data_IF_535211924449
#
_entry.id   IF_535211924449
#
_cell.length_a   1.000
_cell.length_b   1.000
_cell.length_c   1.000
_cell.angle_alpha   90.00
_cell.angle_beta   90.00
_cell.angle_gamma   90.00
#
_symmetry.space_group_name_H-M   'P 1'
#
loop_
_entity.id
_entity.type
_entity.pdbx_description
1 polymer ?
#
# COMPACT_ATOMS: atom_id res chain seq x y z
N UNK A 1 5.71 -17.79 -10.24
CA UNK A 1 5.36 -17.01 -9.38
C UNK A 1 4.75 -17.61 -7.93
N UNK A 2 3.65 -18.76 -8.46
CA UNK A 2 3.19 -19.38 -7.40
C UNK A 2 4.16 -20.65 -6.70
N UNK A 3 5.02 -20.90 -7.17
CA UNK A 3 6.09 -21.82 -6.64
C UNK A 3 6.76 -20.96 -5.97
N UNK A 4 7.31 -20.04 -6.41
CA UNK A 4 8.37 -18.83 -5.65
C UNK A 4 7.80 -18.34 -4.06
N UNK A 5 6.40 -18.29 -4.14
CA UNK A 5 5.57 -17.20 -2.85
C UNK A 5 5.12 -18.24 -2.41
N UNK A 6 4.80 -19.62 -2.83
CA UNK A 6 3.62 -20.55 -1.77
C UNK A 6 2.29 -20.12 -1.75
N UNK A 7 1.74 -19.00 -2.55
CA UNK A 7 0.20 -18.50 -2.36
C UNK A 7 0.24 -18.94 -3.65
N UNK A 8 -1.30 -19.36 -3.84
CA UNK A 8 -1.69 -20.01 -5.37
C UNK A 8 -2.42 -18.66 -5.88
N UNK A 9 -2.86 -18.50 -7.62
CA UNK A 9 -3.44 -17.43 -8.17
C UNK A 9 -5.11 -17.69 -8.12
N UNK A 10 -6.29 -16.77 -7.77
CA UNK A 10 -7.46 -17.22 -7.89
C UNK A 10 -8.13 -16.62 -8.92
N UNK A 11 -8.79 -17.51 -9.77
CA UNK A 11 -9.40 -16.69 -11.06
C UNK A 11 -11.20 -16.16 -10.55
N UNK A 12 -11.64 -15.36 -11.26
CA UNK A 12 -12.60 -15.06 -11.41
C UNK A 12 -12.96 -13.76 -10.76
N UNK A 13 -12.33 -12.69 -10.17
CA UNK A 13 -11.93 -11.76 -9.31
C UNK A 13 -12.64 -10.62 -9.97
N UNK A 14 -13.84 -9.73 -9.69
CA UNK A 14 -13.46 -8.12 -9.98
C UNK A 14 -13.10 -7.56 -9.53
N UNK A 15 -12.39 -6.57 -10.21
CA UNK A 15 -11.48 -5.44 -9.52
C UNK A 15 -11.95 -4.15 -10.20
N UNK A 16 -11.87 -2.89 -9.35
CA UNK A 16 -12.15 -1.92 -9.54
C UNK A 16 -11.40 -0.74 -8.91
N UNK A 17 -10.87 -0.02 -9.80
CA UNK A 17 -9.87 0.68 -9.36
C UNK A 17 -10.12 2.07 -9.19
N UNK A 18 -9.46 2.10 -7.95
CA UNK A 18 -10.38 3.66 -6.95
C UNK A 18 -9.12 4.53 -7.42
N UNK A 19 -8.87 5.56 -8.48
CA UNK A 19 -7.65 6.32 -8.73
C UNK A 19 -7.43 6.97 -7.33
N UNK A 20 -8.32 7.75 -6.06
CA UNK A 20 -7.82 8.70 -5.67
C UNK A 20 -8.87 8.99 -4.10
N UNK A 21 -8.81 9.81 -3.68
CA UNK A 21 -9.93 9.92 -2.35
C UNK A 21 -10.95 10.17 -2.63
N UNK A 22 -11.32 10.70 -3.79
CA UNK A 22 -12.67 10.82 -4.14
C UNK A 22 -13.30 9.63 -4.95
N UNK A 23 -12.59 8.93 -5.33
CA UNK A 23 -13.55 7.59 -5.39
C UNK A 23 -13.13 6.53 -4.33
N UNK A 24 -12.07 6.39 -3.69
CA UNK A 24 -11.91 5.42 -2.82
C UNK A 24 -12.48 5.49 -1.48
N UNK A 25 -12.84 6.65 -0.58
CA UNK A 25 -13.57 6.76 0.39
C UNK A 25 -14.89 6.69 0.26
N UNK A 26 -16.18 7.25 -0.60
CA UNK A 26 -17.06 6.78 -1.01
C UNK A 26 -17.47 5.51 -1.00
N UNK A 27 -16.36 4.72 -1.73
CA UNK A 27 -16.61 3.45 -2.27
C UNK A 27 -16.75 2.52 -1.00
N UNK A 28 -15.66 3.01 -0.31
CA UNK A 28 -15.48 2.56 1.06
C UNK A 28 -16.51 2.77 2.21
N UNK A 29 -16.84 3.99 2.22
CA UNK A 29 -18.07 4.04 3.26
C UNK A 29 -19.26 3.63 2.78
N UNK A 30 -19.77 3.58 1.59
CA UNK A 30 -20.76 2.77 0.78
C UNK A 30 -20.89 1.05 1.32
N UNK A 31 -19.77 0.41 1.16
CA UNK A 31 -19.55 -0.89 1.11
C UNK A 31 -19.67 -0.67 2.85
N UNK A 32 -19.15 0.00 3.74
CA UNK A 32 -19.55 -0.13 5.15
C UNK A 32 -20.71 0.13 5.92
N UNK A 33 -21.40 1.23 4.96
CA UNK A 33 -22.95 1.60 5.67
C UNK A 33 -23.76 0.21 4.76
N UNK A 34 -23.61 -0.51 3.91
CA UNK A 34 -24.57 -1.56 3.07
C UNK A 34 -23.92 -2.63 4.04
N UNK A 35 -23.31 -2.88 5.12
CA UNK A 35 -22.62 -4.13 5.62
C UNK A 35 -23.86 -4.82 6.36
N UNK A 36 -23.98 -6.23 6.05
CA UNK A 36 -25.31 -6.86 6.98
C UNK A 36 -25.12 -7.84 8.02
N UNK A 37 -23.36 -8.41 7.98
CA UNK A 37 -23.02 -9.13 8.76
C UNK A 37 -21.68 -8.81 9.24
N UNK A 38 -21.07 -8.35 8.64
CA UNK A 38 -19.20 -8.19 8.81
C UNK A 38 -18.77 -6.88 8.48
N UNK A 39 -17.39 -6.26 9.08
CA UNK A 39 -17.02 -5.19 9.08
C UNK A 39 -15.71 -5.52 9.53
N UNK A 40 -14.55 -5.78 8.92
CA UNK A 40 -13.15 -5.84 9.16
C UNK A 40 -12.11 -5.00 8.42
N UNK A 41 -11.74 -3.37 9.48
CA UNK A 41 -11.20 -3.01 8.89
C UNK A 41 -9.43 -2.92 9.17
N UNK A 42 -8.44 -3.11 8.81
CA UNK A 42 -7.08 -2.68 9.21
C UNK A 42 -6.53 -1.54 8.28
N UNK A 43 -5.97 -0.97 9.23
CA UNK A 43 -5.04 0.42 8.76
C UNK A 43 -3.74 0.92 9.61
N UNK A 44 -2.46 1.16 8.97
CA UNK A 44 -1.85 2.10 9.53
C UNK A 44 -2.10 3.05 9.39
N UNK A 45 -2.70 4.02 8.91
CA UNK A 45 -2.73 5.24 9.54
C UNK A 45 -4.34 5.97 9.86
N UNK A 46 -4.73 6.40 11.02
CA UNK A 46 -6.03 6.77 11.25
C UNK A 46 -5.95 7.74 11.84
N UNK A 47 -6.32 9.38 11.56
CA UNK A 47 -5.66 10.53 12.01
C UNK A 47 -6.77 11.52 12.17
N UNK A 48 -7.18 12.42 11.57
CA UNK A 48 -8.15 13.87 11.92
C UNK A 48 -8.86 14.23 10.64
N UNK A 49 -9.76 14.68 10.72
CA UNK A 49 -10.63 15.39 9.53
C UNK A 49 -11.91 14.72 9.26
N UNK A 50 -12.90 15.36 8.62
CA UNK A 50 -13.98 15.13 8.96
C UNK A 50 -14.42 13.16 8.20
N UNK A 51 -13.43 12.84 7.23
CA UNK A 51 -13.32 12.09 7.00
C UNK A 51 -13.18 10.64 7.63
N UNK A 52 -12.51 10.98 8.74
CA UNK A 52 -12.02 10.04 9.77
C UNK A 52 -13.40 9.71 10.61
N UNK A 53 -14.23 11.27 11.04
CA UNK A 53 -15.38 10.90 11.84
C UNK A 53 -16.40 10.19 10.78
N UNK A 54 -16.48 10.24 9.47
CA UNK A 54 -17.63 9.20 8.79
C UNK A 54 -17.39 8.17 8.76
N UNK A 55 -16.32 7.67 9.23
CA UNK A 55 -15.70 6.27 8.78
C UNK A 55 -15.76 5.63 9.73
N UNK A 56 -15.85 6.60 11.24
CA UNK A 56 -16.00 5.84 12.71
C UNK A 56 -17.52 6.38 12.98
N UNK A 57 -18.16 7.00 12.46
CA UNK A 57 -19.97 7.38 12.28
C UNK A 57 -20.43 6.15 11.62
N UNK A 58 -20.15 5.82 10.52
CA UNK A 58 -20.68 4.64 9.71
C UNK A 58 -19.90 3.42 10.45
N UNK A 59 -18.87 3.07 11.15
CA UNK A 59 -18.80 1.74 11.82
C UNK A 59 -19.61 1.56 12.88
N UNK A 60 -19.73 3.03 13.67
CA UNK A 60 -20.34 2.97 15.00
C UNK A 60 -21.64 2.85 14.92
N UNK A 61 -22.35 3.27 14.07
CA UNK A 61 -23.91 2.82 13.46
C UNK A 61 -24.38 1.28 13.32
N UNK A 62 -23.30 0.80 12.35
CA UNK A 62 -23.01 -0.72 12.02
C UNK A 62 -23.39 -1.83 13.12
N UNK A 63 -22.47 -1.09 13.75
CA UNK A 63 -22.24 -1.75 15.58
C UNK A 63 -23.53 -2.00 16.01
N UNK A 64 -24.37 -0.63 16.15
CA UNK A 64 -25.30 -0.56 16.86
C UNK A 64 -26.67 -1.16 16.07
N UNK A 65 -26.48 -1.37 14.92
CA UNK A 65 -27.20 -2.60 13.75
C UNK A 65 -27.25 -3.80 14.37
N UNK A 66 -26.17 -4.51 14.69
CA UNK A 66 -25.81 -5.61 15.24
C UNK A 66 -24.70 -6.16 14.52
N UNK A 67 -24.26 -5.77 13.37
CA UNK A 67 -22.89 -5.96 12.41
C UNK A 67 -22.08 -6.10 13.12
N UNK A 68 -21.11 -7.48 12.98
CA UNK A 68 -19.54 -7.48 13.59
C UNK A 68 -19.07 -6.17 13.19
N UNK A 69 -18.31 -5.36 13.97
CA UNK A 69 -17.26 -4.35 13.66
C UNK A 69 -16.09 -4.57 13.74
N UNK A 70 -14.89 -4.75 13.35
CA UNK A 70 -14.22 -5.14 13.68
C UNK A 70 -12.63 -4.00 13.56
N UNK A 71 -11.88 -3.42 14.06
CA UNK A 71 -11.11 -2.18 13.77
C UNK A 71 -9.76 -2.05 14.03
N UNK A 72 -8.44 -2.57 13.30
CA UNK A 72 -7.23 -2.73 13.90
C UNK A 72 -6.57 -1.60 13.59
N UNK A 73 -6.06 -0.82 14.31
CA UNK A 73 -4.86 0.28 14.26
C UNK A 73 -3.49 -0.04 14.45
N UNK A 74 -2.43 0.44 13.75
CA UNK A 74 -0.96 0.67 13.91
C UNK A 74 -1.23 1.87 15.55
N UNK A 75 -0.66 1.49 16.25
CA UNK A 75 -0.26 2.38 17.83
C UNK A 75 0.58 3.07 17.09
N UNK A 76 1.44 3.49 16.74
CA UNK A 76 2.25 4.19 15.90
C UNK A 76 1.40 5.21 14.83
N UNK A 77 1.26 4.45 14.04
CA UNK A 77 0.46 5.39 12.84
C UNK A 77 -0.66 5.73 13.43
N UNK A 78 -1.49 5.79 14.44
CA UNK A 78 -3.00 6.16 14.72
C UNK A 78 -2.79 6.80 15.98
N UNK A 79 -1.78 7.38 16.12
CA UNK A 79 -1.07 8.32 17.27
C UNK A 79 -2.01 9.43 16.78
N UNK A 80 -2.43 9.93 15.94
CA UNK A 80 -2.52 11.39 15.86
C UNK A 80 -4.27 11.30 15.65
N UNK A 81 -5.02 10.02 15.96
CA UNK A 81 -6.25 10.04 16.15
C UNK A 81 -6.74 11.08 16.76
N UNK A 82 -8.19 11.47 16.04
CA UNK A 82 -9.05 12.36 16.86
C UNK A 82 -9.41 11.77 18.54
N UNK A 83 -9.42 12.59 19.04
CA UNK A 83 -9.44 12.22 20.68
C UNK A 83 -11.23 11.57 20.84
N UNK A 84 -11.26 11.22 21.84
CA UNK A 84 -12.59 10.20 21.76
C UNK A 84 -13.08 9.67 20.98
N UNK A 85 -12.67 9.80 19.46
CA UNK A 85 -13.29 8.74 18.55
C UNK A 85 -13.26 7.20 18.88
N UNK A 86 -12.51 6.92 18.96
CA UNK A 86 -11.82 5.14 19.55
C UNK A 86 -12.76 5.01 20.79
N UNK A 87 -12.86 5.78 21.84
CA UNK A 87 -13.99 5.67 22.97
C UNK A 87 -15.39 5.59 22.52
N UNK A 88 -15.90 6.39 20.97
CA UNK A 88 -17.21 6.66 20.53
C UNK A 88 -17.60 5.76 19.83
N UNK A 89 -16.40 4.75 19.14
CA UNK A 89 -16.51 3.76 18.37
C UNK A 89 -16.96 2.35 19.92
N UNK A 90 -15.77 2.31 20.45
CA UNK A 90 -15.84 1.05 21.47
C UNK A 90 -17.08 1.09 22.27
N UNK A 91 -17.86 2.18 22.43
CA UNK A 91 -19.44 2.34 23.59
C UNK A 91 -20.02 1.98 22.00
N UNK A 92 -19.88 2.02 21.18
CA UNK A 92 -21.29 1.82 19.94
C UNK A 92 -21.26 0.16 19.81
N UNK A 93 -20.15 -0.44 20.35
CA UNK A 93 -19.99 -1.70 19.91
C UNK A 93 -18.87 -2.03 18.89
N UNK A 94 -18.10 -1.36 18.62
CA UNK A 94 -16.98 -1.96 17.84
C UNK A 94 -15.40 -2.05 18.30
N UNK A 95 -15.08 -3.19 18.03
CA UNK A 95 -13.76 -3.92 18.72
C UNK A 95 -13.05 -3.14 18.36
N UNK A 96 -12.42 -1.95 18.98
CA UNK A 96 -11.15 -1.61 18.56
C UNK A 96 -10.10 -2.47 19.18
N UNK A 97 -8.99 -2.83 18.00
CA UNK A 97 -7.60 -3.13 18.65
C UNK A 97 -6.84 -2.65 18.54
N UNK A 98 -5.46 -2.36 18.97
CA UNK A 98 -4.15 -1.55 18.78
C UNK A 98 -3.17 -2.29 18.60
N UNK A 99 -2.90 -3.03 17.52
CA UNK A 99 -1.60 -3.52 16.70
C UNK A 99 -0.22 -3.40 17.68
N UNK A 100 0.52 -3.39 18.45
CA UNK A 100 1.74 -3.21 19.23
C UNK A 100 1.69 -2.38 19.93
N UNK A 101 1.17 -1.82 20.68
CA UNK A 101 1.66 -0.95 22.13
C UNK A 101 2.49 -0.73 22.13
N UNK A 102 3.56 0.63 22.61
CA UNK A 102 4.88 1.11 23.44
C UNK A 102 5.01 0.18 24.35
N UNK A 103 4.17 -0.40 25.22
CA UNK A 103 4.35 -1.36 26.23
C UNK A 103 4.89 -2.61 26.51
N UNK A 104 4.77 -2.91 25.03
CA UNK A 104 5.05 -4.72 25.14
C UNK A 104 6.55 -5.21 25.04
N UNK A 105 6.87 -5.66 25.80
CA UNK A 105 8.65 -5.35 26.33
C UNK A 105 9.45 -6.18 25.61
N UNK A 106 9.11 -6.48 24.47
CA UNK A 106 10.24 -7.04 23.30
C UNK A 106 10.31 -6.29 22.20
N UNK A 107 11.83 -5.28 22.09
CA UNK A 107 12.34 -4.22 21.22
C UNK A 107 11.80 -4.88 20.01
N UNK A 108 12.19 -5.98 19.68
CA UNK A 108 12.49 -6.77 18.62
C UNK A 108 10.99 -6.62 17.52
N UNK A 109 9.95 -7.09 18.39
CA UNK A 109 8.65 -7.23 17.96
C UNK A 109 7.96 -5.62 17.93
N UNK A 110 8.82 -4.47 18.28
CA UNK A 110 8.39 -3.03 18.17
C UNK A 110 8.66 -2.45 17.33
N UNK A 111 9.63 -3.24 15.92
CA UNK A 111 10.28 -2.48 15.03
C UNK A 111 9.18 -3.18 13.92
N UNK A 112 8.91 -3.88 14.30
CA UNK A 112 7.41 -4.51 13.11
C UNK A 112 6.02 -4.20 13.10
N UNK A 113 5.42 -3.23 12.40
CA UNK A 113 4.03 -2.73 12.57
C UNK A 113 3.32 -2.55 11.35
N UNK A 114 2.14 -2.60 11.76
CA UNK A 114 1.09 -3.25 11.08
C UNK A 114 0.92 -1.98 9.57
N UNK A 115 1.10 -2.40 8.50
CA UNK A 115 1.14 -1.61 7.01
C UNK A 115 0.35 -1.72 6.02
N UNK A 116 -0.01 -3.07 6.54
CA UNK A 116 -1.90 -3.57 5.84
C UNK A 116 -2.48 -2.43 6.02
N UNK A 117 -3.20 -2.21 4.65
CA UNK A 117 -4.43 -1.62 4.40
C UNK A 117 -5.61 -2.04 4.05
N UNK A 118 -6.32 -2.89 4.87
CA UNK A 118 -7.65 -3.77 4.30
C UNK A 118 -8.65 -3.71 5.07
N UNK A 119 -9.61 -3.19 3.83
CA UNK A 119 -11.47 -3.33 4.66
C UNK A 119 -11.96 -4.50 4.02
N UNK A 120 -12.78 -5.77 4.88
CA UNK A 120 -13.64 -6.80 4.32
C UNK A 120 -15.20 -6.50 5.33
N UNK A 121 -15.92 -6.50 4.09
CA UNK A 121 -17.17 -6.20 4.31
C UNK A 121 -18.12 -7.52 3.78
N UNK A 122 -18.63 -7.85 4.96
CA UNK A 122 -19.80 -9.47 4.69
C UNK A 122 -18.75 -10.73 4.19
N UNK A 123 -17.76 -10.47 4.19
CA UNK A 123 -16.73 -11.90 3.67
C UNK A 123 -17.02 -11.92 2.06
N UNK A 124 -17.60 -11.05 1.68
CA UNK A 124 -17.81 -10.61 0.00
C UNK A 124 -17.34 -9.68 -0.77
N UNK A 125 -16.80 -8.15 -0.17
CA UNK A 125 -15.73 -7.51 -0.88
C UNK A 125 -14.89 -6.81 0.03
N UNK A 126 -13.89 -6.88 -0.63
CA UNK A 126 -12.45 -6.54 0.00
C UNK A 126 -12.01 -4.95 -0.84
N UNK A 127 -10.72 -4.35 -0.18
CA UNK A 127 -10.53 -3.21 -0.81
C UNK A 127 -9.01 -3.41 0.13
N UNK A 128 -7.82 -2.91 -0.83
CA UNK A 128 -7.15 -2.85 -0.17
C UNK A 128 -5.75 -1.81 -1.43
N UNK A 129 -4.91 -1.33 -0.59
CA UNK A 129 -3.70 -0.33 -1.55
C UNK A 129 -3.24 0.63 -0.67
N UNK A 130 -2.97 1.54 -1.19
CA UNK A 130 -2.01 2.36 -0.06
C UNK A 130 -2.14 3.14 0.73
N UNK A 131 -3.76 3.63 0.65
CA UNK A 131 -4.54 5.11 1.30
C UNK A 131 -4.49 4.82 2.75
N UNK A 132 -4.05 6.12 3.53
CA UNK A 132 -4.59 6.32 4.94
C UNK A 132 -5.59 7.04 4.89
N UNK A 133 -6.25 6.38 6.56
CA UNK A 133 -7.52 7.55 6.71
C UNK A 133 -7.17 8.63 7.63
N UNK A 134 -7.19 9.99 6.46
CA UNK A 134 -6.65 10.97 7.03
C UNK A 134 -6.96 11.82 5.82
N UNK A 135 -7.63 13.50 6.44
CA UNK A 135 -7.93 14.44 5.36
C UNK A 135 -7.02 14.90 3.83
N UNK A 136 -5.38 14.31 4.07
CA UNK A 136 -4.43 14.88 3.20
C UNK A 136 -5.04 13.25 1.84
N UNK A 137 -5.60 12.46 1.93
CA UNK A 137 -5.77 11.55 1.18
C UNK A 137 -7.25 11.67 0.23
N UNK A 138 -7.89 12.83 0.84
CA UNK A 138 -8.79 13.42 0.09
C UNK A 138 -8.42 14.26 -1.11
N UNK A 139 -9.58 14.35 -1.90
CA UNK A 139 -9.13 14.42 -3.42
C UNK A 139 -9.15 13.97 -4.44
N UNK A 140 -8.24 14.49 -5.61
CA UNK A 140 -7.66 13.74 -6.48
C UNK A 140 -6.21 14.45 -6.78
N UNK A 141 -5.66 14.92 -5.96
CA UNK A 141 -3.82 15.38 -6.10
C UNK A 141 -4.35 17.11 -7.06
N UNK A 142 -5.32 17.66 -6.89
CA UNK A 142 -5.27 19.10 -7.76
C UNK A 142 -4.30 20.38 -6.79
N UNK A 143 -4.02 20.09 -5.88
CA UNK A 143 -2.83 21.22 -4.84
C UNK A 143 -2.34 20.13 -3.78
N UNK A 144 -1.53 20.51 -3.07
CA UNK A 144 -0.02 20.05 -2.33
C UNK A 144 -1.01 19.45 -0.91
N UNK A 145 -2.29 19.54 -0.90
CA UNK A 145 -2.72 19.01 0.47
C UNK A 145 -4.05 17.84 0.15
N UNK A 146 -3.78 17.68 -1.17
CA UNK A 146 -4.49 16.47 -1.60
C UNK A 146 -3.25 15.16 -2.16
N UNK A 147 -3.24 14.12 -1.12
CA UNK A 147 -2.02 13.09 -1.47
C UNK A 147 -2.80 12.33 -2.82
N UNK A 148 -1.80 11.87 -3.58
CA UNK A 148 -2.19 10.73 -4.86
C UNK A 148 -2.01 9.78 -4.30
N UNK A 149 -2.97 8.40 -4.20
CA UNK A 149 -2.61 7.23 -4.07
C UNK A 149 -3.98 6.18 -4.70
N UNK A 150 -3.73 5.48 -5.28
CA UNK A 150 -4.35 4.24 -5.49
C UNK A 150 -4.77 3.06 -4.63
N UNK A 151 -6.15 2.39 -4.77
CA UNK A 151 -6.88 1.21 -4.10
C UNK A 151 -7.53 0.48 -4.68
N UNK A 152 -7.58 -0.58 -4.60
CA UNK A 152 -8.71 -1.59 -5.23
C UNK A 152 -10.32 -1.78 -4.73
N UNK A 153 -11.01 -1.85 -5.03
CA UNK A 153 -11.88 -2.59 -4.55
C UNK A 153 -12.38 -4.08 -5.78
N UNK A 154 -12.05 -5.12 -4.50
CA UNK A 154 -12.14 -6.84 -5.01
C UNK A 154 -13.72 -7.49 -4.42
N UNK A 155 -13.82 -7.77 -5.38
CA UNK A 155 -15.02 -8.73 -5.34
C UNK A 155 -14.61 -10.76 -5.68
N UNK A 156 -15.04 -11.07 -5.07
CA UNK A 156 -14.23 -12.91 -5.29
C UNK A 156 -13.68 -13.06 -4.70
N UNK A 157 -12.89 -14.64 -5.27
CA UNK A 157 -12.35 -15.26 -4.44
C UNK A 157 -11.11 -14.75 -3.81
N UNK A 158 -10.34 -13.64 -4.18
CA UNK A 158 -9.50 -12.79 -3.74
C UNK A 158 -9.55 -12.62 -1.93
N UNK A 159 -10.71 -11.96 -2.05
CA UNK A 159 -11.34 -11.48 -0.84
C UNK A 159 -10.74 -12.90 0.08
N UNK A 160 -11.07 -14.09 -0.10
CA UNK A 160 -10.57 -14.62 0.90
C UNK A 160 -8.87 -14.56 1.31
N UNK A 161 -8.07 -13.74 0.53
CA UNK A 161 -6.99 -13.76 0.84
C UNK A 161 -6.58 -13.00 1.30
N UNK A 162 -7.67 -11.53 1.40
CA UNK A 162 -7.43 -10.36 1.82
C UNK A 162 -7.78 -10.23 3.34
N UNK A 163 -9.07 -11.05 3.56
CA UNK A 163 -9.68 -11.42 4.62
C UNK A 163 -8.66 -12.27 5.69
N UNK A 164 -8.23 -13.36 4.99
CA UNK A 164 -6.30 -13.93 5.67
C UNK A 164 -5.47 -13.29 6.21
N UNK A 165 -5.35 -12.17 5.80
CA UNK A 165 -4.22 -10.95 5.76
C UNK A 165 -4.88 -10.27 7.03
N UNK A 166 -5.93 -9.95 7.00
CA UNK A 166 -6.88 -9.33 8.04
C UNK A 166 -6.49 -9.80 9.51
N UNK A 167 -7.05 -11.55 9.46
CA UNK A 167 -7.24 -12.34 10.52
C UNK A 167 -6.21 -12.95 10.85
N UNK A 168 -4.45 -12.73 10.28
CA UNK A 168 -3.63 -12.90 10.41
C UNK A 168 -2.93 -11.86 11.57
N UNK A 169 -3.25 -10.74 11.48
CA UNK A 169 -2.49 -9.65 12.50
C UNK A 169 -3.85 -9.60 13.75
N UNK A 170 -5.23 -9.71 12.91
CA UNK A 170 -5.93 -9.58 14.37
C UNK A 170 -5.74 -10.99 14.98
N UNK A 171 -4.88 -11.84 14.87
CA UNK A 171 -4.66 -12.87 15.91
C UNK A 171 -4.05 -12.29 17.25
N UNK A 172 -2.91 -11.40 16.74
CA UNK A 172 -1.73 -10.83 17.56
C UNK A 172 -2.47 -10.22 18.67
N UNK A 173 -3.95 -9.51 18.43
CA UNK A 173 -4.65 -8.73 19.49
C UNK A 173 -5.17 -9.89 20.97
N UNK A 174 -4.71 -10.90 20.64
CA UNK A 174 -5.57 -11.78 21.47
C UNK A 174 -6.77 -11.94 21.89
N UNK A 175 -7.67 -11.81 20.85
CA UNK A 175 -9.09 -12.08 21.09
C UNK A 175 -9.63 -13.04 20.37
N UNK A 176 -10.82 -13.45 20.19
CA UNK A 176 -11.71 -14.80 19.95
C UNK A 176 -11.20 -13.94 17.92
N UNK A 177 -10.74 -15.20 17.22
CA UNK A 177 -10.38 -14.78 15.96
C UNK A 177 -11.72 -14.95 15.48
N UNK A 178 -12.77 -15.77 15.48
CA UNK A 178 -14.15 -16.28 14.60
C UNK A 178 -15.29 -16.26 16.09
N UNK A 179 -16.41 -15.78 15.10
CA UNK A 179 -18.06 -15.62 16.06
C UNK A 179 -19.06 -16.14 14.99
N UNK A 180 -20.14 -16.42 15.78
CA UNK A 180 -21.25 -16.93 14.99
C UNK A 180 -21.35 -15.83 13.98
N UNK A 181 -21.08 -14.83 13.58
CA UNK A 181 -21.40 -14.07 12.39
C UNK A 181 -20.53 -14.12 11.33
N UNK A 182 -19.52 -14.95 11.08
CA UNK A 182 -18.87 -15.70 10.40
C UNK A 182 -19.23 -16.65 9.60
N UNK A 183 -19.31 -16.33 8.12
CA UNK A 183 -20.14 -17.14 7.10
C UNK A 183 -19.34 -18.11 6.26
N UNK A 184 -18.06 -17.26 6.09
CA UNK A 184 -17.31 -18.22 5.09
C UNK A 184 -17.59 -18.54 3.84
N UNK A 185 -18.00 -17.67 3.17
CA UNK A 185 -19.20 -17.83 2.08
C UNK A 185 -17.96 -18.38 0.73
N UNK A 186 -18.58 -19.85 0.22
CA UNK A 186 -17.87 -19.77 -0.79
C UNK A 186 -17.99 -18.53 -2.08
N UNK A 187 -16.72 -18.17 -2.86
CA UNK A 187 -16.54 -16.98 -3.22
C UNK A 187 -17.31 -17.02 -4.62
N UNK A 188 -18.18 -16.79 -5.35
CA UNK A 188 -18.25 -16.37 -6.47
C UNK A 188 -17.68 -15.79 -7.35
N UNK A 189 -17.21 -16.60 -8.44
CA UNK A 189 -16.35 -16.08 -9.52
C UNK A 189 -17.03 -15.15 -10.28
N UNK A 190 -16.86 -13.88 -10.20
CA UNK A 190 -17.84 -12.49 -10.57
C UNK A 190 -17.25 -11.70 -11.75
N UNK A 191 -15.80 -11.85 -11.94
CA UNK A 191 -15.25 -11.31 -13.34
C UNK A 191 -14.00 -12.34 -13.66
N UNK A 192 -13.23 -11.21 -14.17
CA UNK A 192 -11.72 -12.10 -15.18
C UNK A 192 -10.81 -12.50 -14.51
N UNK A 193 -10.40 -11.21 -13.70
CA UNK A 193 -9.19 -11.19 -13.30
C UNK A 193 -8.68 -12.44 -12.60
N UNK A 194 -7.40 -12.66 -12.95
CA UNK A 194 -6.53 -13.77 -11.63
C UNK A 194 -5.51 -12.98 -11.30
N UNK A 195 -5.69 -13.11 -9.45
CA UNK A 195 -5.09 -12.55 -8.83
C UNK A 195 -4.47 -13.83 -7.48
N UNK A 196 -3.62 -13.12 -7.02
CA UNK A 196 -2.82 -13.66 -6.36
C UNK A 196 -2.52 -12.59 -5.41
N UNK A 197 -2.64 -12.90 -3.92
CA UNK A 197 -2.38 -12.03 -2.91
C UNK A 197 -1.80 -12.63 -2.00
N UNK A 198 -0.83 -11.73 -2.14
CA UNK A 198 0.75 -11.53 -1.34
C UNK A 198 0.93 -11.39 -0.05
N UNK A 199 1.07 -11.87 0.57
CA UNK A 199 1.24 -11.35 2.14
C UNK A 199 2.84 -11.44 2.83
N UNK A 200 3.55 -10.29 2.94
CA UNK A 200 4.84 -10.30 3.56
C UNK A 200 4.35 -10.32 4.92
N UNK A 201 5.27 -10.72 5.61
CA UNK A 201 4.96 -10.62 7.04
C UNK A 201 6.86 -10.70 7.92
N UNK A 202 6.59 -9.85 8.78
CA UNK A 202 8.17 -9.35 9.07
C UNK A 202 8.46 -10.36 10.17
N UNK A 203 9.35 -11.32 8.71
CA UNK A 203 10.01 -12.06 9.50
C UNK A 203 11.75 -12.03 8.95
N UNK A 204 12.79 -12.93 9.44
CA UNK A 204 13.87 -12.97 9.95
C UNK A 204 14.56 -14.05 8.78
N UNK A 205 14.37 -13.66 7.47
CA UNK A 205 14.62 -14.59 6.94
C UNK A 205 13.85 -14.22 4.98
N UNK A 206 13.31 -15.46 4.61
CA UNK A 206 12.65 -15.64 3.31
C UNK A 206 11.47 -15.14 3.36
N UNK A 207 11.43 -13.69 2.73
CA UNK A 207 10.08 -12.92 2.30
C UNK A 207 9.41 -12.95 0.90
N UNK A 208 8.05 -13.33 0.83
CA UNK A 208 7.35 -13.37 -0.04
C UNK A 208 7.30 -12.65 -1.04
N UNK A 209 6.99 -10.95 -0.45
CA UNK A 209 7.26 -9.83 -0.85
C UNK A 209 8.05 -9.46 -1.70
N UNK A 210 9.91 -9.85 -1.09
CA UNK A 210 10.91 -9.55 -2.08
C UNK A 210 10.30 -10.64 -2.92
N UNK A 211 10.70 -11.57 -2.95
CA UNK A 211 10.63 -13.07 -3.89
C UNK A 211 9.82 -12.52 -5.02
N UNK A 212 8.32 -11.86 -4.68
CA UNK A 212 7.16 -11.20 -5.19
C UNK A 212 7.80 -10.59 -6.59
N UNK A 213 8.46 -9.31 -6.02
CA UNK A 213 8.97 -7.91 -6.30
C UNK A 213 10.13 -8.39 -7.64
N UNK A 214 10.81 -9.58 -6.89
CA UNK A 214 11.79 -9.88 -8.01
C UNK A 214 11.96 -10.84 -8.93
N UNK A 215 10.80 -11.62 -8.92
CA UNK A 215 10.07 -12.54 -10.15
C UNK A 215 9.33 -10.83 -11.40
N UNK A 216 8.71 -10.19 -10.59
CA UNK A 216 8.45 -9.26 -11.15
C UNK A 216 9.18 -8.47 -11.82
N UNK A 217 10.44 -8.13 -11.46
CA UNK A 217 10.91 -6.98 -12.25
C UNK A 217 12.41 -8.15 -13.23
N UNK A 218 12.51 -9.32 -12.54
CA UNK A 218 13.12 -10.57 -13.60
C UNK A 218 11.83 -10.38 -15.17
N UNK A 219 10.97 -10.75 -15.06
CA UNK A 219 10.03 -11.38 -15.57
C UNK A 219 9.76 -10.09 -16.85
N UNK A 220 10.11 -8.74 -16.69
CA UNK A 220 10.04 -7.99 -17.53
C UNK A 220 10.95 -7.57 -18.72
N UNK A 221 9.98 -7.70 -19.88
CA UNK A 221 10.56 -7.93 -21.59
C UNK A 221 10.75 -6.46 -22.13
N UNK A 222 9.55 -6.10 -21.72
CA UNK A 222 9.47 -4.82 -22.63
C UNK A 222 9.19 -3.51 -21.56
N UNK A 223 8.36 -2.99 -21.19
CA UNK A 223 8.49 -2.34 -20.16
C UNK A 223 7.95 -2.51 -18.39
N UNK A 224 8.69 -1.49 -17.71
CA UNK A 224 8.27 -1.91 -16.58
C UNK A 224 8.23 -0.68 -15.89
N UNK A 225 7.07 -0.23 -14.95
CA UNK A 225 6.91 1.24 -14.45
C UNK A 225 6.78 0.73 -12.74
N UNK A 226 6.94 2.09 -11.86
CA UNK A 226 6.66 1.66 -10.76
C UNK A 226 6.16 3.55 -10.18
N UNK A 227 5.40 3.14 -9.47
CA UNK A 227 5.04 4.71 -8.77
C UNK A 227 5.26 3.81 -7.50
N UNK A 228 6.09 4.80 -6.28
CA UNK A 228 6.25 4.21 -5.20
C UNK A 228 6.18 5.60 -3.68
N UNK A 229 6.14 6.09 -3.29
CA UNK A 229 5.74 6.80 -2.06
C UNK A 229 7.18 6.70 -1.43
N UNK A 230 7.98 5.88 -1.30
CA UNK A 230 8.92 6.05 -0.78
C UNK A 230 9.90 4.59 -1.19
N UNK A 231 11.30 5.24 -1.59
CA UNK A 231 11.95 4.58 -2.55
C UNK A 231 13.73 4.30 -2.03
N UNK A 232 13.71 3.47 -1.24
CA UNK A 232 15.13 3.22 -0.39
C UNK A 232 15.43 1.40 -0.64
N UNK A 233 15.48 1.32 -1.92
CA UNK A 233 15.85 -0.16 -2.26
C UNK A 233 17.12 -0.68 -1.33
N UNK A 234 17.28 -1.56 -1.68
CA UNK A 234 18.26 -2.68 -1.07
C UNK A 234 19.62 -2.62 -1.98
N UNK A 235 20.47 -3.27 -2.60
CA UNK A 235 21.30 -3.46 -2.84
C UNK A 235 21.07 -4.51 -4.01
N UNK A 236 20.58 -5.27 -3.66
CA UNK A 236 19.62 -6.55 -4.90
C UNK A 236 18.90 -6.13 -5.52
N UNK A 237 17.75 -5.31 -5.14
CA UNK A 237 16.45 -4.76 -5.83
C UNK A 237 17.10 -3.46 -6.79
N UNK A 238 18.06 -2.85 -6.61
CA UNK A 238 19.12 -1.44 -7.21
C UNK A 238 19.35 -1.99 -8.41
N UNK A 239 19.99 -3.31 -8.14
CA UNK A 239 21.07 -4.17 -8.73
C UNK A 239 20.09 -4.54 -9.97
N UNK A 240 19.04 -4.53 -9.80
CA UNK A 240 17.95 -5.84 -10.66
C UNK A 240 17.38 -4.79 -11.24
N UNK A 241 17.05 -3.88 -11.04
CA UNK A 241 16.31 -2.25 -11.79
C UNK A 241 17.44 -2.28 -12.70
N UNK A 242 18.53 -2.09 -12.11
CA UNK A 242 19.38 -1.17 -13.30
C UNK A 242 20.01 -1.99 -14.21
N UNK A 243 19.34 -3.31 -14.61
CA UNK A 243 19.72 -4.37 -15.50
C UNK A 243 18.73 -4.42 -16.57
N UNK A 244 17.46 -4.15 -16.01
CA UNK A 244 16.90 -4.53 -16.48
C UNK A 244 16.42 -3.21 -18.23
N UNK A 245 17.00 -2.28 -18.26
CA UNK A 245 17.51 -0.88 -19.52
C UNK A 245 18.56 -2.03 -20.17
N UNK A 246 19.38 -2.55 -19.54
CA UNK A 246 20.44 -3.60 -20.40
C UNK A 246 19.77 -4.54 -21.05
N UNK A 247 19.03 -4.69 -20.76
CA UNK A 247 18.41 -6.17 -21.39
C UNK A 247 17.23 -5.22 -22.41
N UNK A 248 16.98 -4.53 -22.45
CA UNK A 248 15.89 -3.73 -23.48
C UNK A 248 14.80 -3.22 -22.94
N UNK A 249 14.30 -3.02 -22.04
CA UNK A 249 13.04 -3.08 -21.36
C UNK A 249 13.33 -1.41 -20.62
N UNK A 250 11.91 -0.61 -21.10
CA UNK A 250 11.64 0.77 -21.01
C UNK A 250 11.37 0.55 -19.13
N UNK A 251 12.23 1.40 -18.53
CA UNK A 251 11.86 1.48 -16.96
C UNK A 251 11.42 2.62 -16.56
N UNK A 252 10.07 3.06 -16.33
CA UNK A 252 9.84 4.54 -15.51
C UNK A 252 9.48 3.88 -14.24
N UNK A 253 10.06 5.07 -13.42
CA UNK A 253 10.33 5.42 -12.27
C UNK A 253 9.44 6.57 -11.42
N UNK A 254 8.19 6.82 -10.53
CA UNK A 254 7.72 7.55 -10.18
C UNK A 254 7.77 7.92 -9.15
N UNK A 255 8.28 8.62 -8.76
CA UNK A 255 8.58 9.26 -7.20
C UNK A 255 7.63 10.47 -6.89
N UNK A 256 8.12 11.12 -5.32
CA UNK A 256 7.13 12.51 -5.00
C UNK A 256 8.23 13.19 -5.27
N UNK A 257 7.78 14.54 -5.48
CA UNK A 257 8.45 15.46 -6.17
C UNK A 257 8.44 16.63 -4.75
N UNK A 258 8.60 17.36 -4.79
CA UNK A 258 8.90 18.59 -3.56
C UNK A 258 7.60 18.66 -2.33
N UNK A 259 6.76 18.14 -2.60
CA UNK A 259 5.32 18.17 -1.54
C UNK A 259 5.65 16.22 -0.60
N UNK A 260 7.17 15.82 -0.74
CA UNK A 260 7.44 14.62 -0.25
C UNK A 260 6.92 14.79 1.63
N UNK A 261 6.37 14.31 2.56
CA UNK A 261 6.01 14.39 3.31
C UNK A 261 7.06 13.94 4.44
N UNK A 262 8.00 12.92 4.06
CA UNK A 262 9.24 12.86 4.44
C UNK A 262 10.76 12.90 4.21
N UNK A 263 11.35 14.09 4.57
CA UNK A 263 12.42 14.76 3.67
C UNK A 263 13.84 13.43 3.90
N UNK A 264 13.72 12.68 4.88
CA UNK A 264 14.72 11.92 4.97
C UNK A 264 14.40 10.81 4.24
N UNK A 265 13.18 10.19 4.09
CA UNK A 265 12.81 9.36 2.57
C UNK A 265 13.36 9.89 1.49
N UNK A 266 12.65 11.30 1.29
CA UNK A 266 13.59 11.70 0.11
C UNK A 266 14.79 11.91 -0.01
N UNK A 267 15.46 12.28 0.81
CA UNK A 267 16.99 12.17 1.08
C UNK A 267 17.43 11.06 0.55
N UNK A 268 17.08 9.55 0.81
CA UNK A 268 17.19 8.08 0.69
C UNK A 268 17.18 7.91 -0.85
N UNK A 269 15.97 8.39 -1.45
CA UNK A 269 15.86 8.34 -3.00
C UNK A 269 16.47 9.06 -4.22
N UNK A 270 16.95 10.46 -3.85
CA UNK A 270 17.77 11.05 -4.62
C UNK A 270 19.05 10.74 -4.51
N UNK A 271 19.75 9.97 -3.24
CA UNK A 271 21.09 9.53 -3.07
C UNK A 271 21.19 8.15 -4.37
N UNK A 272 20.23 7.76 -5.02
CA UNK A 272 20.39 6.85 -5.79
C UNK A 272 19.86 7.07 -7.92
N UNK A 273 18.98 8.25 -7.38
CA UNK A 273 18.69 9.01 -8.80
C UNK A 273 20.06 8.88 -9.96
N UNK A 274 21.40 9.14 -9.35
CA UNK A 274 22.30 9.28 -10.36
C UNK A 274 22.82 7.73 -10.96
N UNK A 275 22.92 6.90 -10.56
CA UNK A 275 23.27 5.35 -10.67
C UNK A 275 21.64 4.88 -11.43
N UNK A 276 20.61 5.12 -11.31
CA UNK A 276 19.26 5.00 -11.74
C UNK A 276 19.20 5.56 -13.09
N UNK A 277 19.61 6.63 -13.58
CA UNK A 277 19.40 7.66 -14.42
C UNK A 277 20.84 7.36 -15.55
N UNK A 278 21.99 6.93 -15.07
CA UNK A 278 22.83 6.13 -15.43
C UNK A 278 22.55 4.96 -16.01
N UNK A 279 22.04 4.32 -15.62
CA UNK A 279 21.60 3.10 -16.01
C UNK A 279 20.13 2.54 -17.26
N UNK A 280 20.04 3.62 -17.46
CA UNK A 280 18.85 3.87 -18.43
C UNK A 280 17.48 4.00 -17.97
N UNK A 281 16.80 4.26 -16.70
CA UNK A 281 16.30 4.18 -15.58
C UNK A 281 15.28 5.58 -16.19
N UNK A 282 14.69 6.06 -16.58
CA UNK A 282 13.36 7.33 -16.67
C UNK A 282 12.88 7.37 -15.11
N UNK A 283 13.75 8.40 -14.26
CA UNK A 283 12.99 8.79 -12.87
C UNK A 283 12.66 9.93 -13.04
N UNK A 284 11.26 10.24 -12.72
CA UNK A 284 10.29 11.15 -12.56
C UNK A 284 9.37 11.93 -11.10
N UNK A 285 9.73 12.90 -10.79
CA UNK A 285 9.44 13.65 -9.75
C UNK A 285 8.21 14.09 -9.78
N UNK A 286 6.38 13.66 -9.19
CA UNK A 286 5.33 14.25 -9.25
C UNK A 286 5.79 15.46 -8.29
N UNK A 287 5.26 16.00 -9.40
CA UNK A 287 4.66 17.81 -8.59
C UNK A 287 4.00 18.38 -7.79
N UNK A 288 2.52 18.13 -8.19
CA UNK A 288 1.27 18.73 -7.91
C UNK A 288 1.00 18.68 -6.17
N UNK A 289 1.61 17.43 -5.28
CA UNK A 289 1.27 17.02 -4.12
C UNK A 289 2.19 15.56 -3.98
N UNK A 290 2.55 15.21 -2.52
CA UNK A 290 2.47 14.12 -2.20
C UNK A 290 2.15 12.88 -3.22
N UNK A 291 3.31 11.88 -3.87
CA UNK A 291 2.87 10.56 -4.12
C UNK A 291 3.03 9.65 -3.62
N UNK A 292 1.46 8.95 -2.84
CA UNK A 292 1.54 7.67 -2.17
C UNK A 292 1.31 6.31 -2.37
N UNK A 293 0.96 6.42 -4.17
CA UNK A 293 0.70 5.09 -4.66
C UNK A 293 2.04 4.35 -4.55
N UNK A 294 1.42 2.98 -4.46
CA UNK A 294 2.20 1.61 -4.56
C UNK A 294 1.55 0.54 -5.28
N UNK A 295 2.09 1.12 -6.73
CA UNK A 295 1.91 0.46 -8.10
C UNK A 295 3.11 0.13 -8.57
N UNK A 296 2.99 -1.14 -9.32
CA UNK A 296 4.00 -1.65 -10.17
C UNK A 296 3.19 -2.55 -11.32
N UNK A 297 3.42 -1.98 -12.84
CA UNK A 297 3.36 -2.45 -14.09
C UNK A 297 4.02 -3.12 -14.92
N UNK A 298 3.73 -4.28 -15.38
CA UNK A 298 4.98 -5.40 -16.05
C UNK A 298 4.15 -5.16 -17.75
N UNK A 299 4.71 -5.03 -18.65
CA UNK A 299 4.50 -5.13 -19.67
C UNK A 299 3.04 -5.02 -20.45
N UNK A 300 2.18 -4.40 -19.61
CA UNK A 300 0.62 -4.05 -19.76
C UNK A 300 -0.10 -5.56 -19.75
N UNK A 301 0.83 -6.35 -19.24
CA UNK A 301 0.24 -7.49 -18.90
C UNK A 301 0.24 -7.73 -17.06
N UNK A 302 0.72 -7.36 -16.38
CA UNK A 302 0.40 -7.97 -15.00
C UNK A 302 0.34 -6.46 -14.43
N UNK A 303 -0.27 -6.38 -13.32
CA UNK A 303 -0.09 -5.19 -11.85
C UNK A 303 0.05 -5.54 -10.79
N UNK A 304 0.55 -5.13 -10.30
CA UNK A 304 1.10 -5.40 -8.74
C UNK A 304 0.67 -3.96 -7.98
N UNK A 305 -0.06 -3.70 -7.15
CA UNK A 305 -0.63 -3.11 -6.12
C UNK A 305 -1.48 -3.45 -4.38
N UNK A 306 -0.92 -2.71 -3.38
CA UNK A 306 -0.91 -2.67 -2.61
C UNK A 306 -0.07 -2.15 -1.37
N UNK A 307 0.11 -2.03 -0.11
CA UNK A 307 0.68 -1.34 0.84
C UNK A 307 1.95 -1.22 0.56
N UNK A 308 2.66 -1.93 0.02
CA UNK A 308 3.69 -2.24 0.17
C UNK A 308 4.69 -1.09 -0.68
N UNK A 309 5.94 -0.26 0.57
CA UNK A 309 6.58 0.48 -0.58
C UNK A 309 8.06 -0.45 -1.19
N UNK A 310 9.01 0.40 -2.18
CA UNK A 310 10.23 -0.06 -2.20
C UNK A 310 11.19 0.57 -1.26
N UNK A 311 10.82 0.00 0.01
CA UNK A 311 11.79 0.43 1.10
C UNK A 311 12.37 -0.52 1.61
N UNK A 312 13.90 -0.74 2.15
CA UNK A 312 14.24 -1.87 2.69
C UNK A 312 13.33 -1.66 4.70
N UNK A 313 12.79 -1.11 4.86
CA UNK A 313 11.62 -1.01 5.92
C UNK A 313 10.70 -1.66 5.50
N UNK A 314 9.56 -1.46 4.55
CA UNK A 314 8.54 -2.14 4.33
C UNK A 314 9.24 -3.65 3.62
N UNK A 315 9.87 -4.03 3.17
CA UNK A 315 10.72 -5.21 2.98
C UNK A 315 10.99 -6.14 4.05
N UNK A 316 11.45 -5.27 5.02
CA UNK A 316 12.42 -6.15 6.38
C UNK A 316 11.70 -6.59 7.13
N UNK A 317 10.43 -5.21 7.44
CA UNK A 317 10.25 -5.15 8.60
C UNK A 317 8.43 -5.01 8.43
N UNK A 318 8.02 -4.12 8.01
CA UNK A 318 6.66 -4.29 8.08
C UNK A 318 5.59 -5.15 7.59
N UNK A 319 4.47 -5.45 8.17
CA UNK A 319 3.44 -6.48 7.76
C UNK A 319 2.23 -5.87 6.52
N UNK A 320 2.55 -6.38 5.59
CA UNK A 320 2.26 -5.76 3.46
C UNK A 320 1.50 -6.83 2.92
N UNK A 321 0.47 -6.10 2.06
CA UNK A 321 -0.14 -7.06 1.39
C UNK A 321 0.03 -6.29 0.31
N UNK A 322 0.22 -6.96 -1.31
CA UNK A 322 0.19 -6.51 -2.19
C UNK A 322 -0.97 -7.54 -3.05
N UNK A 323 -1.09 -7.43 -4.29
CA UNK A 323 -2.00 -8.06 -5.26
C UNK A 323 -1.21 -7.92 -6.43
N UNK A 324 -1.03 -8.92 -7.20
CA UNK A 324 -0.48 -9.78 -8.37
C UNK A 324 -1.67 -9.76 -9.46
N UNK A 325 -2.00 -9.08 -10.23
CA UNK A 325 -3.01 -8.91 -11.10
C UNK A 325 -2.82 -9.32 -12.51
N UNK A 326 -3.11 -10.26 -12.87
CA UNK A 326 -3.02 -11.04 -14.50
C UNK A 326 -4.45 -10.45 -14.96
N UNK A 327 -4.14 -9.23 -15.97
CA UNK A 327 -5.61 -8.77 -16.06
C UNK A 327 -5.11 -7.83 -17.29
N UNK A 328 -5.14 -7.70 -18.58
CA UNK A 328 -4.50 -7.04 -19.67
C UNK A 328 -5.78 -5.10 -19.44
N UNK A 329 -7.02 -5.57 -19.19
CA UNK A 329 -7.64 -4.27 -18.93
C UNK A 329 -7.30 -3.77 -17.60
N UNK A 330 -7.35 -4.02 -16.61
CA UNK A 330 -6.84 -3.94 -15.32
C UNK A 330 -5.43 -3.08 -15.73
N UNK A 331 -4.56 -3.82 -15.75
CA UNK A 331 -3.02 -2.94 -16.16
C UNK A 331 -3.23 -2.11 -17.17
N UNK A 332 -3.78 -1.94 -18.07
CA UNK A 332 -3.69 -0.99 -19.44
C UNK A 332 -4.45 0.47 -18.34
N UNK A 333 -5.64 0.10 -17.53
CA UNK A 333 -6.04 1.31 -16.57
C UNK A 333 -5.28 1.66 -15.80
N UNK A 334 -4.70 0.98 -15.17
CA UNK A 334 -3.27 1.63 -14.46
C UNK A 334 -2.10 2.15 -15.32
N UNK A 335 -1.83 2.00 -16.44
CA UNK A 335 -0.78 2.53 -17.26
C UNK A 335 -1.63 3.67 -17.11
N UNK A 336 -2.50 3.80 -17.92
CA UNK A 336 -3.68 5.13 -18.62
C UNK A 336 -3.10 6.31 -17.12
N UNK A 337 -3.34 5.59 -15.87
CA UNK A 337 -3.45 6.63 -14.56
C UNK A 337 -1.91 7.10 -14.72
N UNK A 338 -0.93 6.07 -14.32
CA UNK A 338 0.38 6.60 -15.15
C UNK A 338 0.76 7.75 -15.67
N UNK A 339 0.43 7.59 -16.72
CA UNK A 339 0.67 7.63 -17.91
C UNK A 339 0.17 9.74 -17.42
N UNK A 340 -1.13 9.80 -16.64
CA UNK A 340 -1.53 11.17 -16.09
C UNK A 340 -0.92 11.63 -15.43
N UNK A 341 -0.45 10.87 -14.59
CA UNK A 341 0.68 11.10 -13.23
C UNK A 341 1.89 12.03 -13.77
N UNK A 342 2.28 10.93 -14.75
CA UNK A 342 3.91 11.57 -15.68
C UNK A 342 3.58 13.04 -16.01
N UNK A 343 2.48 13.17 -16.74
CA UNK A 343 1.97 14.52 -17.43
C UNK A 343 2.21 15.52 -16.43
N UNK A 344 2.12 15.50 -15.42
CA UNK A 344 1.92 16.28 -14.31
C UNK A 344 3.80 15.85 -13.26
N UNK A 345 4.43 15.40 -13.81
CA UNK A 345 5.38 14.75 -13.34
C UNK A 345 6.73 15.79 -14.31
N UNK A 346 8.08 15.98 -13.33
CA UNK A 346 9.26 16.28 -14.04
C UNK A 346 10.12 15.11 -14.12
N UNK A 347 10.44 14.73 -15.07
CA UNK A 347 11.39 14.24 -15.60
C UNK A 347 13.20 14.45 -14.99
N UNK A 348 13.77 13.63 -13.77
CA UNK A 348 15.53 14.08 -13.61
C UNK A 348 16.06 13.95 -14.80
N UNK A 349 17.37 15.15 -14.67
CA UNK A 349 17.89 15.41 -15.86
C UNK A 349 19.13 15.17 -15.39
N UNK A 350 20.13 14.20 -15.77
CA UNK A 350 21.22 13.77 -15.06
C UNK A 350 22.67 14.42 -14.80
N UNK A 351 22.29 15.47 -15.52
CA UNK A 351 23.41 16.30 -15.71
C UNK A 351 23.48 17.95 -14.82
N UNK A 352 21.92 18.18 -14.40
CA UNK A 352 21.24 19.07 -13.54
C UNK A 352 21.34 18.50 -12.34
N UNK A 353 20.98 17.45 -12.00
CA UNK A 353 21.15 16.77 -10.87
C UNK A 353 22.43 16.17 -10.17
N UNK A 354 23.81 16.12 -10.92
CA UNK A 354 25.39 15.70 -10.91
C UNK A 354 25.40 17.15 -10.00
N UNK A 355 25.35 18.17 -10.66
CA UNK A 355 25.09 19.46 -10.49
C UNK A 355 25.10 20.60 -8.91
N UNK A 356 24.01 19.24 -8.69
CA UNK A 356 23.70 20.12 -7.20
C UNK A 356 24.49 20.24 -5.91
N UNK A 357 24.11 21.18 -5.23
CA UNK A 357 24.52 21.67 -4.37
C UNK A 357 25.11 20.82 -3.23
N UNK A 358 26.33 21.97 -3.11
CA UNK A 358 27.14 20.66 -1.99
C UNK A 358 26.40 20.39 -0.06
N UNK A 359 25.38 21.58 0.00
CA UNK A 359 24.71 21.38 1.16
C UNK A 359 23.66 20.08 0.99
N UNK A 360 22.82 19.85 -0.12
CA UNK A 360 21.99 18.40 -1.02
C UNK A 360 23.10 17.33 -0.75
N UNK A 361 24.51 17.54 -1.45
CA UNK A 361 25.35 16.23 -1.19
C UNK A 361 25.95 16.40 0.30
N UNK A 362 25.92 16.54 1.12
CA UNK A 362 26.11 16.30 2.50
C UNK A 362 24.66 15.99 3.29
N UNK A 363 23.71 16.49 2.94
CA UNK A 363 22.72 15.92 3.52
C UNK A 363 21.94 14.46 3.70
N UNK A 364 22.25 13.79 2.17
CA UNK A 364 22.61 12.50 1.54
C UNK A 364 23.57 11.67 1.82
N UNK A 365 24.48 12.59 2.10
CA UNK A 365 25.56 11.90 3.07
C UNK A 365 25.51 11.16 4.48
N UNK A 366 24.73 12.37 5.34
CA UNK A 366 24.70 12.37 6.37
C UNK A 366 23.33 11.28 6.63
N UNK A 367 22.65 11.25 6.03
CA UNK A 367 21.45 10.37 5.61
C UNK A 367 21.87 9.01 5.42
N UNK A 368 22.94 8.51 4.76
CA UNK A 368 23.05 7.35 4.57
C UNK A 368 22.95 6.12 5.41
N UNK A 369 23.63 6.40 6.19
CA UNK A 369 23.52 5.52 8.17
C UNK A 369 22.16 5.42 8.43
N UNK A 370 21.24 6.13 8.18
CA UNK A 370 19.64 5.97 7.87
C UNK A 370 18.96 4.99 7.45
N UNK A 371 19.45 5.09 6.24
CA UNK A 371 18.80 4.12 5.19
C UNK A 371 18.58 3.07 5.43
N UNK A 372 19.02 2.17 6.31
CA UNK A 372 19.49 0.59 6.52
C UNK A 372 18.13 0.86 7.72
N UNK A 373 17.61 1.82 7.94
CA UNK A 373 16.27 1.76 9.16
C UNK A 373 15.03 2.69 8.95
N UNK A 374 15.13 3.23 7.38
CA UNK A 374 13.90 3.20 6.63
C UNK A 374 13.45 2.53 5.45
#
# INVERSE_FOLDING_TARGET
>A
METTVGTPFTEGNDLTILRNGDRIFPAMLEAIRGARSTVDLMTFVYWKGDIAREFAAAMAERARAGVRVRLLIDALGGRLIDNGLVDAMDRAGVHVEWFRKPLVKSPFKQNHRLHRKVLVVDEEVAFTGGVGIAQEWCGDARDETEWRDTHVRVVGPAVTGLASAFLQDWAEAGRGLWDERDRFPVQEQRGSSTVQVVRGSASLGWDDMQSAFHVALESAQHRLRIATAYFAPDRSFLDTLCKAPARGVQVELLLPGPHADKRACQLASEAVYATLVDAGVDVWLFQPSMMHAKVMTIDGYAGIIGSSNFNRRSLDHDEEVVMVVLDDAFTAQLDRDLDDDLRRSRRIDLERWRRRSPVQKTLEAVTAPARRWM
#
